data_IF_547642992668
#
_entry.id   IF_547642992668
#
_cell.length_a   1.000
_cell.length_b   1.000
_cell.length_c   1.000
_cell.angle_alpha   90.00
_cell.angle_beta   90.00
_cell.angle_gamma   90.00
#
_symmetry.space_group_name_H-M   'P 1'
#
loop_
_entity.id
_entity.type
_entity.pdbx_description
1 polymer ?
#
# COMPACT_ATOMS: atom_id res chain seq x y z
N UNK A 1 -15.41 -7.21 13.83
CA UNK A 1 -15.48 -6.62 12.79
C UNK A 1 -14.09 -6.32 12.05
N UNK A 2 -13.23 -7.07 12.12
CA UNK A 2 -11.85 -6.46 11.84
C UNK A 2 -11.01 -7.45 10.38
N UNK A 3 -11.14 -8.78 10.56
CA UNK A 3 -10.58 -9.50 9.56
C UNK A 3 -10.53 -8.92 8.35
N UNK A 4 -11.58 -8.71 7.72
CA UNK A 4 -11.34 -8.55 6.07
C UNK A 4 -10.61 -7.21 5.96
N UNK A 5 -10.26 -5.77 7.10
CA UNK A 5 -9.53 -4.76 6.25
C UNK A 5 -8.39 -5.21 6.68
N UNK A 6 -7.93 -6.25 6.98
CA UNK A 6 -6.35 -6.60 7.46
C UNK A 6 -5.88 -7.44 6.52
N UNK A 7 -6.89 -8.05 5.70
CA UNK A 7 -6.97 -9.24 4.68
C UNK A 7 -6.71 -8.08 3.55
N UNK A 8 -7.42 -7.05 3.21
CA UNK A 8 -7.04 -6.11 2.34
C UNK A 8 -5.82 -5.54 2.35
N UNK A 9 -5.72 -5.10 3.36
CA UNK A 9 -3.95 -4.41 4.07
C UNK A 9 -3.10 -5.19 3.42
N UNK A 10 -3.03 -6.41 3.77
CA UNK A 10 -1.74 -7.44 3.41
C UNK A 10 -2.20 -7.38 2.17
N UNK A 11 -3.08 -7.43 1.27
CA UNK A 11 -3.40 -7.93 -0.26
C UNK A 11 -2.33 -6.70 -1.08
N UNK A 12 -2.84 -5.79 -0.49
CA UNK A 12 -2.04 -4.07 -1.19
C UNK A 12 -0.94 -3.99 -0.86
N UNK A 13 -0.59 -4.53 0.45
CA UNK A 13 1.27 -4.37 0.91
C UNK A 13 1.87 -5.79 0.00
N UNK A 14 1.40 -6.68 -0.26
CA UNK A 14 1.73 -7.71 -0.93
C UNK A 14 2.24 -7.49 -2.89
N UNK A 15 1.05 -6.84 -3.15
CA UNK A 15 1.11 -6.05 -4.33
C UNK A 15 2.02 -5.14 -4.59
N UNK A 16 2.47 -4.35 -3.59
CA UNK A 16 3.54 -3.17 -3.32
C UNK A 16 4.87 -3.34 -2.96
N UNK A 17 5.00 -4.50 -2.49
CA UNK A 17 6.55 -5.67 -2.56
C UNK A 17 6.90 -6.20 -3.51
N UNK A 18 5.85 -6.80 -3.99
CA UNK A 18 6.36 -7.71 -5.60
C UNK A 18 6.45 -6.12 -6.31
N UNK A 19 5.93 -4.75 -6.44
CA UNK A 19 6.61 -3.64 -7.00
C UNK A 19 8.05 -3.36 -6.83
N UNK A 20 8.74 -4.04 -5.56
CA UNK A 20 9.89 -3.77 -5.41
C UNK A 20 10.03 -2.29 -4.26
N UNK A 21 8.50 -1.84 -3.75
CA UNK A 21 8.23 -0.75 -3.07
C UNK A 21 8.08 -1.18 -1.22
N UNK A 22 9.16 -1.22 -0.16
CA UNK A 22 9.46 -1.75 0.76
C UNK A 22 8.73 -0.50 1.76
N UNK A 23 9.37 0.83 1.18
CA UNK A 23 8.91 1.71 2.28
C UNK A 23 8.53 3.19 1.66
N UNK A 24 7.65 3.71 2.25
CA UNK A 24 7.33 5.21 0.83
C UNK A 24 7.73 6.36 2.71
N UNK A 25 7.82 7.50 2.22
CA UNK A 25 7.86 8.59 2.84
C UNK A 25 8.82 8.32 4.56
N UNK A 26 9.78 7.41 4.13
CA UNK A 26 10.76 7.00 5.33
C UNK A 26 9.92 6.08 6.18
N UNK A 27 8.44 5.89 6.47
CA UNK A 27 8.24 4.68 6.54
C UNK A 27 7.50 3.32 6.27
N UNK A 28 8.53 1.98 6.75
CA UNK A 28 8.08 0.82 6.24
C UNK A 28 6.52 0.99 5.99
N UNK A 29 5.93 -0.04 4.63
CA UNK A 29 4.64 -0.37 4.23
C UNK A 29 4.01 -0.63 5.38
N UNK A 30 4.55 -1.99 6.31
CA UNK A 30 3.68 -1.92 7.74
C UNK A 30 3.25 -1.24 8.63
N UNK A 31 3.98 -0.03 8.97
CA UNK A 31 3.86 1.21 9.67
C UNK A 31 2.92 1.96 8.78
N UNK A 32 2.17 1.97 7.98
CA UNK A 32 1.50 3.05 7.20
C UNK A 32 -0.27 2.30 7.26
N UNK A 33 -1.27 3.71 7.22
CA UNK A 33 -2.13 3.24 6.83
C UNK A 33 -2.97 2.52 6.03
N UNK A 34 -4.09 1.89 5.92
CA UNK A 34 -4.98 1.34 5.02
C UNK A 34 -5.13 2.47 3.85
N UNK A 35 -5.17 4.13 4.24
CA UNK A 35 -5.54 4.49 3.11
C UNK A 35 -4.23 5.50 2.57
N UNK A 36 -3.29 5.73 3.32
CA UNK A 36 -1.99 5.76 3.06
C UNK A 36 -1.63 4.73 1.82
N UNK A 37 -1.50 2.98 1.84
CA UNK A 37 -1.53 2.23 1.24
C UNK A 37 -2.00 2.31 0.43
N UNK A 38 -3.37 2.41 0.08
CA UNK A 38 -4.36 2.90 -1.29
C UNK A 38 -3.79 4.09 -1.79
N UNK A 39 -3.02 5.05 -1.16
CA UNK A 39 -2.71 6.01 -1.81
C UNK A 39 -1.43 5.68 -2.63
N UNK A 40 -0.56 4.89 -2.08
CA UNK A 40 1.19 4.74 -2.92
C UNK A 40 0.09 3.78 -3.92
N UNK A 41 -0.67 2.55 -3.45
CA UNK A 41 -1.58 1.45 -5.01
C UNK A 41 -1.59 2.37 -6.03
N UNK A 42 -2.39 3.25 -5.82
CA UNK A 42 -3.24 4.06 -6.41
C UNK A 42 -2.43 4.96 -7.79
N UNK A 43 -1.16 5.83 -7.04
CA UNK A 43 -0.53 6.62 -7.61
C UNK A 43 0.63 5.53 -8.67
N UNK A 44 0.92 4.38 -7.70
CA UNK A 44 2.07 3.30 -9.26
C UNK A 44 1.24 2.89 -10.07
N UNK A 45 -0.14 2.17 -9.95
CA UNK A 45 -0.88 1.53 -10.79
C UNK A 45 -1.75 2.46 -12.13
N UNK A 46 -2.50 3.28 -11.05
CA UNK A 46 -3.38 4.56 -11.78
C UNK A 46 -2.18 5.23 -12.47
N UNK A 47 -1.18 5.68 -12.41
CA UNK A 47 0.06 6.20 -12.89
C UNK A 47 -0.62 7.75 -12.92
N UNK A 48 -0.24 8.61 -11.95
CA UNK A 48 -0.29 9.62 -11.74
C UNK A 48 0.19 10.47 -12.99
N UNK A 49 -0.14 10.70 -13.80
CA UNK A 49 -0.22 11.85 -14.80
C UNK A 49 -0.49 12.88 -14.64
N UNK A 50 0.57 13.95 -13.75
CA UNK A 50 0.20 15.43 -13.29
C UNK A 50 1.63 15.92 -13.34
#
# INVERSE_FOLDING_TARGET
>A
MTAEKELKKRDIIDQLLNKGIYKSNNKQLYELSLYDLKSIYNEIIVGKSS
#
